data_IF_782977150708
#
_entry.id   IF_782977150708
#
_cell.length_a   1.000
_cell.length_b   1.000
_cell.length_c   1.000
_cell.angle_alpha   90.00
_cell.angle_beta   90.00
_cell.angle_gamma   90.00
#
_symmetry.space_group_name_H-M   'P 1'
#
loop_
_entity.id
_entity.type
_entity.pdbx_description
1 polymer ?
#
# COMPACT_ATOMS: atom_id res chain seq x y z
N UNK A 1 -14.64 12.17 -2.05
CA UNK A 1 -13.94 12.36 -1.03
C UNK A 1 -12.39 12.32 -1.46
N UNK A 2 -11.14 12.38 -0.76
CA UNK A 2 -10.31 12.18 -1.24
C UNK A 2 -9.50 11.06 0.72
N UNK A 3 -8.60 10.33 0.49
CA UNK A 3 -8.19 8.92 0.76
C UNK A 3 -7.99 9.67 2.41
N UNK A 4 -8.64 8.73 3.59
CA UNK A 4 -8.43 9.64 4.66
C UNK A 4 -7.47 8.28 5.29
N UNK A 5 -6.36 8.96 6.34
CA UNK A 5 -6.45 8.33 7.77
C UNK A 5 -6.49 8.96 8.82
N UNK A 6 -6.97 8.38 9.81
CA UNK A 6 -7.31 9.08 10.99
C UNK A 6 -6.34 8.51 12.08
N UNK A 7 -5.18 8.55 12.76
CA UNK A 7 -4.44 8.06 13.77
C UNK A 7 -5.06 8.32 15.54
N UNK A 8 -5.57 7.68 16.14
CA UNK A 8 -6.13 8.04 17.41
C UNK A 8 -5.68 7.49 18.27
N UNK A 9 -5.58 5.68 18.57
CA UNK A 9 -5.06 5.07 19.69
C UNK A 9 -3.83 5.44 20.11
N UNK A 10 -2.97 5.08 21.05
CA UNK A 10 -1.54 4.84 21.21
C UNK A 10 -1.32 3.10 21.72
N UNK A 11 -0.22 2.91 21.63
CA UNK A 11 0.07 1.81 21.81
C UNK A 11 1.98 1.83 22.72
N UNK A 12 1.41 1.83 24.12
CA UNK A 12 2.54 1.87 24.95
C UNK A 12 3.50 0.78 25.48
N UNK A 13 4.71 1.03 25.37
CA UNK A 13 5.71 -0.52 26.24
C UNK A 13 5.71 0.61 27.47
N UNK A 14 5.60 -0.28 28.74
CA UNK A 14 6.29 0.47 29.97
C UNK A 14 7.02 -0.84 30.77
N UNK A 15 8.27 -0.31 30.90
CA UNK A 15 9.14 -1.07 31.72
C UNK A 15 8.81 -1.93 33.11
N UNK A 16 7.61 -1.48 33.48
CA UNK A 16 7.67 -1.88 34.51
C UNK A 16 7.73 -3.35 35.23
N UNK A 17 7.64 -4.23 36.00
CA UNK A 17 7.45 -5.14 36.28
C UNK A 17 6.07 -5.35 36.51
N UNK A 18 5.62 -6.74 35.37
CA UNK A 18 4.34 -7.21 35.10
C UNK A 18 3.70 -6.24 33.89
N UNK A 19 2.74 -6.32 32.88
CA UNK A 19 2.11 -6.07 32.29
C UNK A 19 1.32 -5.21 32.68
N UNK A 20 1.82 -3.80 32.18
CA UNK A 20 1.05 -2.37 32.45
C UNK A 20 0.17 -1.91 30.67
N UNK A 21 -0.23 -1.08 31.27
CA UNK A 21 -0.85 0.05 29.63
C UNK A 21 -1.18 -1.16 28.23
N UNK A 22 -0.30 -1.21 27.79
CA UNK A 22 -0.76 -1.88 26.06
C UNK A 22 0.28 -3.19 26.27
N UNK A 23 1.23 -3.70 27.23
CA UNK A 23 1.61 -4.44 27.38
C UNK A 23 1.01 -6.07 27.19
N UNK A 24 1.64 -6.83 26.49
CA UNK A 24 0.79 -8.03 26.34
C UNK A 24 2.18 -9.63 26.80
N UNK A 25 1.52 -10.21 27.57
CA UNK A 25 2.51 -11.38 27.28
C UNK A 25 2.37 -12.00 26.24
N UNK A 26 3.95 -13.01 26.03
CA UNK A 26 4.09 -13.12 24.55
C UNK A 26 3.66 -14.39 24.35
N UNK A 27 3.25 -15.23 25.43
CA UNK A 27 1.95 -15.96 24.30
C UNK A 27 0.85 -15.89 24.19
N UNK A 28 0.21 -14.50 24.53
CA UNK A 28 -0.96 -14.28 24.24
C UNK A 28 -0.78 -13.21 22.92
N UNK A 29 0.85 -12.89 22.62
CA UNK A 29 0.72 -12.08 21.01
C UNK A 29 -0.25 -13.20 19.81
N UNK A 30 -0.58 -12.37 18.94
CA UNK A 30 -1.57 -13.52 18.15
C UNK A 30 -0.17 -13.82 17.28
N UNK A 31 -0.70 -15.11 16.47
CA UNK A 31 0.17 -15.88 15.28
C UNK A 31 0.92 -15.18 14.33
N UNK A 32 -0.20 -14.27 13.77
CA UNK A 32 0.28 -13.46 12.68
C UNK A 32 1.00 -12.47 13.00
N UNK A 33 0.70 -11.88 13.95
CA UNK A 33 1.80 -10.82 14.78
C UNK A 33 3.19 -11.08 14.99
N UNK A 34 3.27 -12.08 15.81
CA UNK A 34 4.77 -13.02 15.43
C UNK A 34 5.46 -13.26 14.36
N UNK A 35 4.37 -13.80 13.64
CA UNK A 35 5.28 -14.29 12.47
C UNK A 35 5.72 -13.08 11.75
N UNK A 36 4.63 -11.95 11.47
CA UNK A 36 5.54 -10.76 10.73
C UNK A 36 7.13 -10.49 11.18
N UNK A 37 7.01 -9.91 12.76
CA UNK A 37 8.12 -9.73 13.38
C UNK A 37 9.32 -11.02 12.96
N UNK A 38 9.16 -11.75 12.95
CA UNK A 38 9.93 -13.28 12.72
C UNK A 38 10.47 -13.10 11.22
N UNK A 39 9.63 -12.59 10.65
CA UNK A 39 9.86 -12.71 8.73
C UNK A 39 10.83 -11.27 8.92
N UNK A 40 10.77 -9.99 9.80
CA UNK A 40 11.88 -9.16 9.59
C UNK A 40 12.87 -9.59 10.28
N UNK A 41 12.72 -10.43 11.02
CA UNK A 41 14.16 -10.91 11.55
C UNK A 41 13.98 -10.23 13.17
N UNK A 42 13.06 -9.54 13.24
CA UNK A 42 12.85 -9.51 15.10
C UNK A 42 11.83 -10.43 15.98
N UNK A 43 12.69 -11.21 16.54
CA UNK A 43 12.23 -13.01 17.34
C UNK A 43 11.86 -12.50 18.64
N UNK A 44 10.83 -12.03 18.97
CA UNK A 44 9.61 -11.78 19.75
C UNK A 44 10.71 -12.49 21.15
N UNK A 45 11.17 -13.93 21.55
CA UNK A 45 11.67 -14.38 22.12
C UNK A 45 12.90 -13.96 22.75
N UNK A 46 13.19 -12.84 21.57
CA UNK A 46 14.49 -11.92 22.18
C UNK A 46 13.93 -10.75 22.98
N UNK A 47 12.73 -9.92 22.76
CA UNK A 47 12.40 -9.08 23.57
C UNK A 47 12.49 -8.52 25.05
N UNK A 48 12.34 -7.50 25.64
CA UNK A 48 12.29 -7.16 26.57
C UNK A 48 10.93 -6.91 26.93
N UNK A 49 10.08 -6.44 26.24
CA UNK A 49 8.70 -6.58 25.81
C UNK A 49 7.88 -6.33 24.72
N UNK A 50 6.26 -6.78 24.91
CA UNK A 50 5.99 -6.09 23.56
C UNK A 50 4.43 -5.51 24.09
N UNK A 51 3.96 -4.65 23.00
CA UNK A 51 2.53 -4.24 23.46
C UNK A 51 2.32 -4.14 22.54
N UNK A 52 0.51 -4.02 22.49
CA UNK A 52 -0.34 -4.39 21.59
C UNK A 52 -1.07 -4.67 21.61
N UNK A 53 -2.60 -5.33 20.99
CA UNK A 53 -3.91 -6.46 21.34
C UNK A 53 -5.18 -5.27 21.48
N UNK A 54 -5.25 -3.98 21.62
CA UNK A 54 -5.76 -3.08 21.93
C UNK A 54 -7.41 -3.45 20.75
N UNK A 55 -7.84 -2.42 20.53
CA UNK A 55 -9.05 -1.88 19.50
C UNK A 55 -8.24 -1.30 18.09
N UNK A 56 -8.81 -0.09 17.23
CA UNK A 56 -7.87 -0.03 16.54
C UNK A 56 -7.22 1.42 17.05
N UNK A 57 -5.55 1.56 16.25
CA UNK A 57 -5.28 2.59 16.77
C UNK A 57 -5.16 3.72 15.27
N UNK A 58 -6.08 3.11 14.57
CA UNK A 58 -6.34 4.10 13.48
C UNK A 58 -7.53 3.77 12.68
N UNK A 59 -8.37 4.33 11.72
CA UNK A 59 -9.03 4.28 11.00
C UNK A 59 -8.75 4.85 9.78
N UNK A 60 -8.90 3.93 8.65
CA UNK A 60 -8.90 4.44 7.01
C UNK A 60 -9.98 4.57 6.12
N UNK A 61 -10.40 5.66 5.32
CA UNK A 61 -10.99 5.53 4.71
C UNK A 61 -10.92 5.87 3.19
N UNK A 62 -11.55 5.30 2.51
CA UNK A 62 -11.11 5.36 1.20
C UNK A 62 -11.83 5.84 0.14
N UNK A 63 -11.41 6.31 -0.45
CA UNK A 63 -12.89 7.68 -1.53
C UNK A 63 -13.59 6.71 -2.25
N UNK A 64 -14.40 7.36 -2.90
CA UNK A 64 -15.91 6.63 -2.89
C UNK A 64 -15.53 5.61 -3.91
N UNK A 65 -15.66 4.50 -3.63
CA UNK A 65 -15.47 3.82 -5.13
C UNK A 65 -14.19 2.92 -4.89
N UNK A 66 -13.20 3.45 -4.00
CA UNK A 66 -11.71 2.37 -3.99
C UNK A 66 -12.26 1.52 -2.80
N UNK A 67 -11.27 0.93 -2.78
CA UNK A 67 -10.73 0.07 -1.10
C UNK A 67 -9.27 0.43 -0.66
N UNK A 68 -9.34 0.49 0.72
CA UNK A 68 -7.78 0.19 0.74
C UNK A 68 -6.79 -0.91 0.37
N UNK A 69 -5.90 -0.99 -0.61
CA UNK A 69 -4.88 -1.64 -0.89
C UNK A 69 -4.02 -2.52 -0.53
N UNK A 70 -3.76 -1.43 0.92
CA UNK A 70 -2.43 -1.66 2.39
C UNK A 70 -2.60 -0.74 2.76
N UNK A 71 -1.73 -0.71 4.36
CA UNK A 71 -1.26 0.05 5.17
C UNK A 71 0.58 -0.24 5.00
N UNK A 72 1.17 0.91 4.90
CA UNK A 72 2.79 0.46 5.55
C UNK A 72 3.07 2.18 6.04
N UNK A 73 4.19 1.57 6.56
CA UNK A 73 5.16 3.07 7.20
C UNK A 73 6.02 3.58 6.25
N UNK A 74 5.86 5.13 6.24
CA UNK A 74 6.73 5.86 5.44
C UNK A 74 7.81 6.67 6.38
N UNK A 75 8.97 7.37 5.56
CA UNK A 75 9.43 8.74 5.78
C UNK A 75 8.53 9.90 6.36
N UNK A 76 8.85 11.00 7.06
CA UNK A 76 8.26 12.33 6.79
C UNK A 76 8.08 12.82 5.81
N UNK A 77 8.42 12.52 4.37
CA UNK A 77 8.42 13.06 3.21
C UNK A 77 7.99 11.90 2.30
N UNK A 78 7.45 10.86 2.82
CA UNK A 78 6.49 10.07 2.40
C UNK A 78 7.36 8.86 1.68
N UNK A 79 8.67 8.85 1.46
CA UNK A 79 9.62 8.30 1.15
C UNK A 79 10.13 6.62 1.99
N UNK A 80 10.43 5.66 0.91
CA UNK A 80 10.65 4.43 1.96
C UNK A 80 11.89 4.82 3.24
N UNK A 81 11.65 4.58 4.50
CA UNK A 81 12.32 4.36 6.09
C UNK A 81 13.74 3.14 5.22
N UNK A 82 14.80 3.52 5.33
CA UNK A 82 15.98 3.14 4.46
C UNK A 82 17.62 3.65 5.09
N UNK A 83 17.12 4.15 6.36
CA UNK A 83 18.22 4.49 7.31
C UNK A 83 17.88 5.88 8.11
N UNK A 84 16.75 6.31 8.03
CA UNK A 84 15.88 7.36 8.45
C UNK A 84 15.77 7.13 10.44
N UNK A 85 17.19 8.87 10.27
CA UNK A 85 16.39 9.07 12.05
C UNK A 85 15.64 9.04 12.89
N UNK A 86 15.46 7.91 13.95
CA UNK A 86 14.62 7.97 14.78
C UNK A 86 14.76 9.37 15.94
N UNK A 87 15.43 9.77 16.22
CA UNK A 87 15.93 10.09 17.33
C UNK A 87 15.96 10.04 18.18
N UNK A 88 15.93 8.85 18.65
CA UNK A 88 16.41 7.72 19.64
C UNK A 88 17.33 7.24 19.92
N UNK A 89 17.96 7.12 21.12
CA UNK A 89 19.41 6.28 21.67
C UNK A 89 19.16 5.01 21.76
N UNK A 90 20.13 4.55 21.69
CA UNK A 90 20.10 3.05 22.69
C UNK A 90 21.00 3.72 24.02
N UNK A 91 20.91 3.10 25.34
CA UNK A 91 21.20 3.15 26.63
C UNK A 91 22.56 3.74 26.44
N UNK A 92 23.32 2.72 25.50
CA UNK A 92 24.84 3.35 25.63
C UNK A 92 25.48 4.42 24.60
N UNK A 93 23.99 5.27 24.09
CA UNK A 93 24.07 6.11 23.18
C UNK A 93 24.60 5.95 21.70
N UNK A 94 24.14 4.88 20.95
CA UNK A 94 24.25 4.41 20.03
C UNK A 94 22.66 5.35 18.71
N UNK A 95 22.87 5.98 18.59
CA UNK A 95 21.61 6.12 17.53
C UNK A 95 20.77 5.38 16.91
N UNK A 96 19.69 5.46 17.09
CA UNK A 96 18.78 4.26 15.95
C UNK A 96 18.40 4.73 15.09
N UNK A 97 18.40 3.91 13.91
CA UNK A 97 17.75 4.23 12.27
C UNK A 97 16.65 3.42 12.69
N UNK A 98 15.51 4.35 11.58
CA UNK A 98 14.37 3.28 11.02
C UNK A 98 14.73 2.71 9.41
N UNK A 99 14.12 1.90 9.30
CA UNK A 99 14.12 0.82 8.03
C UNK A 99 13.01 -0.39 8.19
N UNK A 100 12.28 0.41 6.89
CA UNK A 100 11.17 -0.80 6.45
C UNK A 100 11.57 -1.94 6.15
N UNK A 101 10.88 -3.33 6.64
CA UNK A 101 10.93 -4.50 6.33
C UNK A 101 10.78 -4.34 4.58
N UNK A 102 11.73 -4.74 3.38
CA UNK A 102 11.69 -4.56 1.78
C UNK A 102 10.35 -5.86 1.87
N UNK A 103 9.72 -6.55 2.21
CA UNK A 103 9.14 -7.55 1.76
C UNK A 103 7.75 -7.32 2.52
N UNK A 104 7.61 -6.86 3.73
CA UNK A 104 6.27 -6.07 4.42
C UNK A 104 6.83 -4.59 4.73
N UNK A 105 6.45 -3.43 4.43
CA UNK A 105 5.80 -1.87 4.70
C UNK A 105 5.61 -2.06 6.28
N UNK A 106 4.15 -3.30 6.25
CA UNK A 106 3.64 -3.05 7.39
C UNK A 106 4.90 -2.72 8.59
N UNK A 107 6.35 -3.39 8.84
CA UNK A 107 6.97 -3.39 9.82
C UNK A 107 7.99 -2.38 9.57
N UNK A 108 8.67 -1.80 10.72
CA UNK A 108 9.81 -0.76 10.71
C UNK A 108 10.41 -1.59 11.58
N UNK A 109 11.51 -1.49 11.95
CA UNK A 109 13.11 -1.95 12.53
C UNK A 109 13.23 -0.46 12.66
N UNK A 110 13.70 -0.19 14.17
CA UNK A 110 14.92 0.36 14.85
C UNK A 110 15.98 -0.09 14.82
N UNK A 111 16.92 0.27 14.06
CA UNK A 111 18.60 -0.79 13.99
C UNK A 111 19.76 0.22 14.53
N UNK A 112 20.78 0.06 15.41
CA UNK A 112 21.45 0.61 15.65
C UNK A 112 22.22 1.43 14.36
N UNK A 113 22.82 2.84 15.13
CA UNK A 113 23.75 2.75 14.03
C UNK A 113 25.35 2.73 14.67
N UNK A 114 26.54 3.29 13.72
CA UNK A 114 27.50 2.88 13.75
C UNK A 114 27.93 3.79 14.97
N UNK A 115 28.98 3.43 15.77
CA UNK A 115 29.65 4.37 16.63
C UNK A 115 29.70 6.14 16.11
N UNK A 116 30.05 5.87 14.83
CA UNK A 116 29.91 7.04 14.43
C UNK A 116 28.38 8.03 13.97
N UNK A 117 27.68 7.42 14.08
CA UNK A 117 26.12 8.08 14.46
C UNK A 117 25.85 8.17 12.27
N UNK A 118 25.96 6.73 12.01
CA UNK A 118 26.02 6.76 10.47
C UNK A 118 24.86 5.13 10.48
N UNK A 119 23.68 5.60 9.86
CA UNK A 119 23.11 5.14 9.58
C UNK A 119 23.21 3.33 9.24
N UNK A 120 23.37 1.84 9.63
CA UNK A 120 23.62 0.63 9.85
C UNK A 120 22.71 -0.19 9.49
N UNK A 121 22.14 -1.06 8.36
CA UNK A 121 21.05 -1.99 8.05
C UNK A 121 21.23 -3.01 8.07
N UNK A 122 22.57 -3.14 9.12
CA UNK A 122 22.66 -4.34 9.68
C UNK A 122 22.94 -4.47 11.03
N UNK A 123 23.05 -3.16 11.52
CA UNK A 123 22.79 -3.07 12.93
C UNK A 123 22.24 -3.81 13.91
N UNK A 124 22.00 -3.99 15.01
CA UNK A 124 20.95 -5.16 16.05
C UNK A 124 19.88 -4.28 15.82
N UNK A 125 18.61 -5.01 15.86
CA UNK A 125 17.09 -4.36 16.06
C UNK A 125 17.35 -3.81 17.60
N UNK A 126 16.81 -2.80 17.79
CA UNK A 126 16.62 -2.33 18.87
C UNK A 126 15.29 -2.19 19.35
N UNK A 127 14.25 -1.65 18.62
CA UNK A 127 13.01 -1.80 18.82
C UNK A 127 12.45 -2.28 17.31
N UNK A 128 11.20 -3.14 17.13
CA UNK A 128 10.05 -3.21 16.17
C UNK A 128 8.78 -2.58 16.36
N UNK A 129 8.26 -2.04 14.98
CA UNK A 129 7.02 -1.71 15.29
C UNK A 129 6.12 -2.89 13.71
N UNK A 130 4.76 -2.98 14.21
CA UNK A 130 4.33 -3.45 13.11
C UNK A 130 2.41 -2.82 12.96
N UNK A 131 2.14 -2.34 11.84
CA UNK A 131 0.47 -2.67 11.89
C UNK A 131 -0.30 -3.33 11.55
N UNK A 132 -0.80 -3.96 12.12
CA UNK A 132 -1.56 -5.22 11.83
C UNK A 132 -3.24 -4.34 11.12
N UNK A 133 -2.96 -5.05 10.04
CA UNK A 133 -4.34 -4.28 9.03
C UNK A 133 -5.72 -4.30 9.85
N UNK A 134 -7.13 -3.73 10.14
CA UNK A 134 -8.26 -4.37 10.63
C UNK A 134 -8.94 -4.50 9.32
N UNK A 135 -9.60 -5.32 9.35
CA UNK A 135 -10.62 -5.43 7.83
C UNK A 135 -12.11 -5.33 8.56
N UNK A 136 -13.36 -5.07 7.37
CA UNK A 136 -14.67 -4.96 7.96
C UNK A 136 -15.05 -5.44 6.49
N UNK A 137 -15.69 -7.22 6.54
CA UNK A 137 -16.34 -7.47 5.35
C UNK A 137 -15.15 -8.18 4.48
N UNK A 138 -13.51 -8.05 4.94
CA UNK A 138 -12.79 -8.26 4.18
C UNK A 138 -11.71 -7.10 3.21
N UNK A 139 -12.50 -5.93 3.90
CA UNK A 139 -11.94 -4.55 3.66
C UNK A 139 -11.08 -3.94 4.48
N UNK A 140 -10.23 -3.71 4.32
CA UNK A 140 -9.07 -3.02 5.16
C UNK A 140 -9.79 -1.42 5.89
N UNK A 141 -9.92 -1.23 6.70
CA UNK A 141 -10.63 -0.69 7.52
C UNK A 141 -10.46 0.47 8.59
N UNK A 142 -8.88 0.17 8.77
CA UNK A 142 -8.45 0.42 9.95
C UNK A 142 -6.91 -0.29 10.30
N UNK A 143 -6.16 -0.32 11.37
CA UNK A 143 -5.43 -1.15 11.86
C UNK A 143 -4.86 -0.92 13.31
N UNK A 144 -4.05 -1.90 13.72
CA UNK A 144 -3.43 -1.53 15.07
C UNK A 144 -1.87 -1.76 15.28
N UNK A 145 -1.59 -1.02 16.06
CA UNK A 145 -0.12 -1.22 16.50
C UNK A 145 0.42 -2.39 17.27
N UNK A 146 1.66 -2.35 17.21
CA UNK A 146 2.70 -3.48 18.06
C UNK A 146 3.80 -3.01 17.65
N UNK A 147 4.47 -3.42 19.18
CA UNK A 147 5.81 -3.11 19.37
C UNK A 147 6.10 -3.51 20.42
N UNK A 148 7.89 -3.86 19.26
CA UNK A 148 8.38 -5.07 20.68
C UNK A 148 9.63 -4.41 20.76
N UNK A 149 10.27 -3.94 22.15
CA UNK A 149 11.73 -3.56 22.42
C UNK A 149 12.74 -4.69 22.86
N UNK A 150 14.13 -4.53 22.39
CA UNK A 150 14.50 -5.45 22.59
C UNK A 150 16.04 -5.24 23.51
N UNK A 151 16.29 -3.83 23.01
CA UNK A 151 17.43 -2.89 23.82
C UNK A 151 16.86 -1.47 24.60
N UNK A 152 17.47 -1.43 25.87
CA UNK A 152 16.52 -0.22 26.68
C UNK A 152 17.12 1.10 25.94
N UNK A 153 16.33 1.91 25.87
CA UNK A 153 16.23 3.22 25.22
C UNK A 153 17.15 4.11 25.96
N UNK A 154 17.79 5.30 25.56
CA UNK A 154 18.49 6.23 26.39
C UNK A 154 16.97 7.39 26.49
N UNK A 155 17.12 7.98 27.94
CA UNK A 155 16.24 8.39 29.13
C UNK A 155 16.79 9.98 29.03
N UNK A 156 16.44 11.18 28.18
CA UNK A 156 17.20 12.12 28.56
C UNK A 156 16.71 13.01 29.60
N UNK A 157 15.83 12.98 30.30
CA UNK A 157 15.47 13.23 31.80
C UNK A 157 16.25 12.07 32.94
N UNK A 158 16.49 12.77 33.94
CA UNK A 158 17.32 12.12 34.96
C UNK A 158 17.08 12.44 36.54
N UNK A 159 15.63 12.91 36.39
CA UNK A 159 15.82 13.67 37.17
C UNK A 159 14.67 12.78 38.83
N UNK A 160 13.95 11.96 38.07
CA UNK A 160 13.18 11.27 39.36
C UNK A 160 12.44 10.83 38.73
N UNK A 161 11.91 11.14 37.36
CA UNK A 161 10.37 11.24 36.62
C UNK A 161 10.88 9.38 36.15
N UNK A 162 9.92 8.40 36.75
CA UNK A 162 10.32 6.72 36.39
C UNK A 162 9.31 6.75 35.11
N UNK A 163 8.28 7.13 34.72
CA UNK A 163 7.99 7.10 33.23
C UNK A 163 7.76 8.33 32.10
N UNK A 164 9.20 8.98 32.13
CA UNK A 164 9.73 9.61 30.92
C UNK A 164 9.42 8.82 29.84
N UNK A 165 7.95 9.04 29.08
CA UNK A 165 8.13 8.78 27.97
C UNK A 165 8.73 9.37 26.69
N UNK A 166 9.83 8.35 25.80
CA UNK A 166 10.32 8.71 24.47
C UNK A 166 9.51 8.64 23.35
N UNK A 167 9.32 8.57 22.41
CA UNK A 167 8.53 8.58 21.31
C UNK A 167 8.91 8.88 19.51
N UNK A 168 8.60 8.42 18.61
CA UNK A 168 8.68 8.90 17.15
C UNK A 168 8.40 10.00 16.69
N UNK A 169 7.98 11.40 17.88
CA UNK A 169 7.35 12.28 16.95
C UNK A 169 7.91 13.18 15.71
N UNK A 170 6.82 13.14 14.78
CA UNK A 170 7.69 13.82 13.38
C UNK A 170 8.79 13.02 12.66
N UNK A 171 8.81 11.66 13.18
CA UNK A 171 9.67 10.75 12.14
C UNK A 171 9.02 9.10 11.41
N UNK A 172 7.76 8.91 12.04
CA UNK A 172 7.20 7.83 11.50
C UNK A 172 5.47 8.27 11.13
N UNK A 173 5.62 8.02 10.00
CA UNK A 173 3.97 8.13 9.46
C UNK A 173 3.92 6.47 9.19
N UNK A 174 2.48 6.55 9.07
CA UNK A 174 1.65 5.40 8.41
C UNK A 174 1.05 5.93 7.21
N UNK A 175 0.83 5.11 5.96
CA UNK A 175 0.74 5.67 5.03
C UNK A 175 -0.69 4.41 4.25
N UNK A 176 -1.44 5.00 3.84
CA UNK A 176 -2.03 4.01 2.75
C UNK A 176 -2.28 3.69 1.41
N UNK A 177 -2.71 3.04 0.63
CA UNK A 177 -2.92 3.05 -0.89
C UNK A 177 -4.20 2.64 -1.17
N UNK A 178 -4.92 2.99 -1.99
CA UNK A 178 -6.34 2.25 -2.42
C UNK A 178 -6.37 1.86 -4.09
N UNK A 179 -7.00 1.29 -4.61
CA UNK A 179 -7.36 0.62 -5.49
C UNK A 179 -8.88 0.52 -5.68
N UNK A 180 -9.30 0.15 -7.21
CA UNK A 180 -10.68 -0.37 -7.56
C UNK A 180 -10.58 -1.22 -8.96
N UNK A 181 -11.23 -2.23 -9.07
CA UNK A 181 -11.21 -3.24 -9.76
C UNK A 181 -12.58 -3.51 -10.77
N UNK A 182 -12.24 -3.85 -12.05
CA UNK A 182 -13.11 -3.84 -12.73
C UNK A 182 -12.95 -4.86 -13.35
N UNK A 183 -14.50 -5.89 -13.32
CA UNK A 183 -14.63 -6.83 -14.35
C UNK A 183 -15.10 -6.50 -15.35
N UNK A 184 -14.09 -7.66 -16.36
CA UNK A 184 -15.77 -7.06 -18.20
C UNK A 184 -16.39 -8.29 -17.94
N UNK A 185 -16.93 -9.16 -17.16
CA UNK A 185 -18.03 -10.05 -17.08
C UNK A 185 -19.17 -9.17 -17.20
N UNK A 186 -19.99 -10.14 -17.94
CA UNK A 186 -21.16 -9.97 -18.87
C UNK A 186 -20.98 -8.68 -20.08
N UNK A 187 -19.88 -8.21 -20.12
CA UNK A 187 -19.91 -7.26 -21.51
C UNK A 187 -21.31 -7.54 -22.56
N UNK A 188 -21.56 -6.73 -22.98
CA UNK A 188 -22.33 -7.02 -24.29
C UNK A 188 -21.23 -7.44 -25.26
N UNK A 189 -21.95 -8.60 -26.11
CA UNK A 189 -21.28 -9.40 -27.08
C UNK A 189 -21.66 -8.50 -28.47
N UNK A 190 -20.00 -8.79 -29.37
CA UNK A 190 -20.61 -7.79 -30.66
C UNK A 190 -19.24 -7.21 -30.96
N UNK A 191 -19.36 -6.05 -32.11
CA UNK A 191 -18.43 -5.39 -32.10
C UNK A 191 -19.38 -3.77 -32.15
N UNK A 192 -19.05 -3.27 -30.81
CA UNK A 192 -19.32 -2.23 -29.91
C UNK A 192 -18.44 -1.11 -30.71
N UNK A 193 -19.18 0.23 -30.23
CA UNK A 193 -18.08 1.71 -30.13
C UNK A 193 -17.52 1.65 -28.88
N UNK A 194 -17.85 1.54 -27.86
CA UNK A 194 -17.29 1.38 -26.88
C UNK A 194 -17.65 0.23 -25.09
N UNK A 195 -17.13 -0.16 -23.92
CA UNK A 195 -18.11 -0.26 -23.39
C UNK A 195 -17.52 0.32 -22.08
N UNK A 196 -18.86 0.24 -20.90
CA UNK A 196 -17.99 1.26 -19.81
C UNK A 196 -19.06 0.25 -18.82
N UNK A 197 -17.30 0.15 -17.72
CA UNK A 197 -17.37 -0.43 -16.57
C UNK A 197 -17.71 0.60 -15.15
N UNK A 198 -18.95 0.03 -14.71
CA UNK A 198 -18.93 0.08 -13.17
C UNK A 198 -18.04 0.14 -11.87
N UNK A 199 -17.66 -0.03 -10.82
CA UNK A 199 -17.34 -0.77 -9.65
C UNK A 199 -18.58 -0.98 -8.85
N UNK A 200 -19.81 -0.89 -9.25
CA UNK A 200 -20.79 -1.28 -8.09
C UNK A 200 -21.35 -2.41 -8.90
N UNK A 201 -21.37 -3.70 -7.73
CA UNK A 201 -22.27 -5.03 -8.66
C UNK A 201 -23.45 -5.04 -8.03
N UNK A 202 -24.23 -3.85 -7.03
CA UNK A 202 -25.42 -4.50 -6.79
C UNK A 202 -26.12 -2.62 -6.25
N UNK A 203 -25.39 -1.59 -6.76
CA UNK A 203 -25.75 -0.26 -6.52
C UNK A 203 -25.44 0.69 -7.57
N UNK A 204 -25.58 1.93 -7.37
CA UNK A 204 -24.62 3.22 -7.78
C UNK A 204 -23.44 3.08 -7.90
N UNK A 205 -22.60 2.84 -9.02
CA UNK A 205 -21.13 3.08 -9.49
C UNK A 205 -20.28 4.75 -8.90
N UNK A 206 -19.52 4.53 -8.54
CA UNK A 206 -18.80 5.99 -8.47
C UNK A 206 -17.36 6.27 -9.21
N UNK A 207 -17.06 4.98 -9.22
CA UNK A 207 -16.06 4.70 -10.35
C UNK A 207 -16.06 4.06 -11.45
N UNK A 208 -15.47 4.44 -12.42
CA UNK A 208 -15.61 3.27 -13.60
C UNK A 208 -14.77 3.78 -14.86
N UNK A 209 -14.77 2.82 -15.74
CA UNK A 209 -13.79 2.93 -17.06
C UNK A 209 -14.71 2.85 -18.00
N UNK A 210 -14.18 3.96 -19.29
CA UNK A 210 -14.79 3.48 -20.47
C UNK A 210 -13.69 3.28 -21.31
N UNK A 211 -14.59 2.02 -21.99
CA UNK A 211 -13.32 1.08 -23.02
C UNK A 211 -13.56 1.66 -24.14
N UNK A 212 -12.55 1.96 -25.22
CA UNK A 212 -12.75 2.68 -26.69
C UNK A 212 -11.59 1.70 -27.85
N UNK A 213 -11.59 1.80 -28.83
CA UNK A 213 -10.62 1.25 -29.82
C UNK A 213 -9.15 2.73 -29.45
N UNK A 214 -8.21 1.85 -30.20
CA UNK A 214 -7.46 3.34 -30.23
C UNK A 214 -7.59 4.41 -31.05
N UNK A 215 -8.45 4.58 -32.09
CA UNK A 215 -8.92 5.36 -32.81
C UNK A 215 -10.81 4.90 -33.35
N UNK A 216 -11.87 5.38 -32.23
CA UNK A 216 -12.37 5.19 -31.95
C UNK A 216 -13.27 6.69 -33.23
N UNK A 217 -14.69 6.05 -33.38
CA UNK A 217 -15.16 6.92 -34.94
C UNK A 217 -16.09 8.59 -33.93
N UNK A 218 -15.33 9.69 -34.22
CA UNK A 218 -15.84 11.12 -33.67
C UNK A 218 -16.96 10.93 -33.86
N UNK A 219 -18.40 10.85 -33.09
CA UNK A 219 -19.33 11.74 -32.83
C UNK A 219 -20.86 10.60 -34.08
N UNK A 220 -20.92 9.46 -32.98
CA UNK A 220 -21.78 8.52 -33.54
C UNK A 220 -23.03 8.61 -33.12
N UNK A 221 -24.38 8.77 -33.34
CA UNK A 221 -25.25 8.37 -33.47
C UNK A 221 -25.64 7.44 -34.67
N UNK A 222 -24.77 6.67 -35.27
CA UNK A 222 -25.01 5.37 -36.31
C UNK A 222 -24.36 4.20 -35.97
N UNK A 223 -24.76 3.22 -36.69
CA UNK A 223 -24.05 1.91 -36.34
C UNK A 223 -23.30 1.39 -37.23
N UNK A 224 -22.51 2.48 -37.98
CA UNK A 224 -21.61 2.22 -39.40
C UNK A 224 -19.96 1.92 -39.25
N UNK A 225 -19.78 2.10 -37.90
CA UNK A 225 -18.47 1.68 -37.29
C UNK A 225 -17.27 1.56 -38.28
N UNK A 226 -17.48 3.33 -38.73
CA UNK A 226 -16.35 3.86 -39.49
C UNK A 226 -15.01 3.88 -38.47
N UNK A 227 -15.03 4.00 -37.66
CA UNK A 227 -13.92 4.14 -36.33
C UNK A 227 -13.32 2.18 -35.78
N UNK A 228 -12.85 2.72 -35.08
CA UNK A 228 -11.74 1.06 -34.13
C UNK A 228 -13.34 0.68 -32.88
N UNK A 229 -13.85 -0.65 -32.99
CA UNK A 229 -14.72 -1.43 -32.33
C UNK A 229 -14.36 -2.28 -31.66
N UNK A 230 -14.70 -1.64 -30.32
CA UNK A 230 -14.74 -2.77 -28.92
C UNK A 230 -15.59 -4.02 -29.05
N UNK A 231 -14.85 -5.30 -29.27
CA UNK A 231 -15.35 -6.51 -28.98
C UNK A 231 -15.21 -6.94 -28.03
N UNK A 232 -16.56 -8.08 -27.37
CA UNK A 232 -16.27 -9.02 -26.15
C UNK A 232 -16.61 -10.11 -27.18
N UNK A 233 -16.68 -11.49 -26.52
CA UNK A 233 -16.62 -12.84 -27.32
C UNK A 233 -18.04 -13.57 -26.58
N UNK A 234 -18.18 -13.23 -25.33
CA UNK A 234 -19.10 -13.36 -24.68
C UNK A 234 -19.75 -12.74 -23.27
N UNK A 235 -21.20 -13.08 -23.71
CA UNK A 235 -21.87 -11.99 -22.24
C UNK A 235 -21.66 -13.22 -21.00
N UNK A 236 -20.66 -13.06 -20.37
CA UNK A 236 -20.83 -14.15 -19.26
C UNK A 236 -19.57 -13.74 -18.55
N UNK A 237 -19.36 -14.45 -17.28
CA UNK A 237 -18.16 -15.06 -16.85
C UNK A 237 -16.77 -15.30 -17.24
N UNK A 238 -16.05 -14.49 -16.93
CA UNK A 238 -14.62 -14.93 -17.95
C UNK A 238 -14.68 -13.75 -18.70
N UNK A 239 -15.40 -12.93 -19.18
CA UNK A 239 -15.56 -11.98 -20.98
C UNK A 239 -14.04 -11.86 -20.83
N UNK A 240 -14.03 -11.42 -21.80
CA UNK A 240 -12.74 -10.74 -22.50
C UNK A 240 -13.14 -9.74 -23.51
N UNK A 241 -12.06 -8.90 -23.32
CA UNK A 241 -12.58 -7.39 -24.49
C UNK A 241 -11.32 -7.50 -25.44
N UNK A 242 -11.63 -7.28 -26.92
CA UNK A 242 -11.18 -6.93 -27.49
C UNK A 242 -11.25 -5.76 -28.95
N UNK A 243 -10.40 -5.79 -30.18
CA UNK A 243 -10.90 -4.55 -30.82
C UNK A 243 -10.67 -4.99 -32.05
N UNK A 244 -11.66 -4.67 -33.21
CA UNK A 244 -12.06 -5.11 -34.08
C UNK A 244 -12.09 -6.42 -34.83
N UNK A 245 -12.40 -6.94 -33.84
CA UNK A 245 -12.76 -8.51 -33.26
C UNK A 245 -12.41 -9.15 -31.80
N UNK A 246 -12.75 -10.16 -31.34
CA UNK A 246 -12.82 -10.92 -29.97
C UNK A 246 -11.23 -10.73 -29.38
N UNK A 247 -10.27 -10.60 -30.28
CA UNK A 247 -8.74 -10.28 -29.89
C UNK A 247 -8.25 -9.20 -29.77
N UNK A 248 -7.31 -8.34 -28.99
CA UNK A 248 -6.35 -7.59 -29.41
C UNK A 248 -5.39 -8.22 -30.13
N UNK A 249 -5.23 -7.72 -31.70
CA UNK A 249 -4.70 -8.54 -32.63
C UNK A 249 -3.55 -7.39 -32.77
N UNK A 250 -2.41 -7.85 -33.86
CA UNK A 250 -1.04 -7.06 -34.15
C UNK A 250 -1.48 -5.65 -35.09
N UNK A 251 -0.74 -4.49 -33.97
CA UNK A 251 -0.86 -3.31 -34.91
C UNK A 251 -2.55 -2.33 -34.06
N UNK A 252 -3.17 -3.10 -33.26
CA UNK A 252 -4.05 -2.61 -32.61
C UNK A 252 -4.36 -1.98 -31.51
N UNK A 253 -5.25 -1.58 -30.72
CA UNK A 253 -5.23 -0.77 -29.36
C UNK A 253 -6.06 -0.88 -29.00
N UNK A 254 -6.51 -0.58 -27.32
CA UNK A 254 -7.49 0.23 -26.42
C UNK A 254 -6.93 0.70 -25.56
N UNK A 255 -8.20 1.65 -25.76
CA UNK A 255 -7.81 2.50 -24.75
C UNK A 255 -8.87 2.80 -23.35
N UNK A 256 -7.81 2.95 -22.27
CA UNK A 256 -9.29 2.81 -20.98
C UNK A 256 -9.23 4.15 -20.26
N UNK A 257 -10.13 5.26 -20.29
CA UNK A 257 -10.61 6.36 -19.45
C UNK A 257 -10.96 6.07 -18.11
N UNK A 258 -10.50 6.74 -17.06
CA UNK A 258 -10.93 6.55 -15.88
C UNK A 258 -11.92 7.63 -15.58
N UNK A 259 -12.82 7.24 -15.03
CA UNK A 259 -14.26 8.03 -15.36
C UNK A 259 -15.09 7.92 -13.70
N UNK A 260 -15.36 9.24 -13.14
CA UNK A 260 -16.31 9.24 -11.86
C UNK A 260 -17.75 9.54 -11.50
N UNK A 261 -18.27 8.68 -11.38
CA UNK A 261 -19.71 8.17 -11.31
C UNK A 261 -20.36 8.21 -12.88
N UNK A 262 -20.20 7.26 -13.29
CA UNK A 262 -20.69 6.63 -14.79
C UNK A 262 -22.00 6.38 -14.27
N UNK A 263 -23.18 6.95 -15.65
CA UNK A 263 -24.60 7.15 -15.62
C UNK A 263 -24.40 5.23 -15.71
N UNK A 264 -25.30 4.85 -14.56
CA UNK A 264 -25.17 2.96 -14.24
C UNK A 264 -26.39 2.61 -15.37
N UNK A 265 -26.71 3.73 -16.02
CA UNK A 265 -28.09 2.68 -17.28
C UNK A 265 -27.56 2.93 -18.40
N UNK A 266 -26.00 3.21 -18.56
CA UNK A 266 -24.67 2.86 -19.92
C UNK A 266 -23.79 1.95 -19.42
N UNK A 267 -23.17 1.83 -18.07
CA UNK A 267 -22.40 0.24 -17.57
C UNK A 267 -22.85 -1.09 -17.80
N UNK A 268 -21.83 -1.72 -18.04
CA UNK A 268 -22.24 -3.32 -17.73
C UNK A 268 -22.40 -3.50 -16.42
N UNK A 269 -23.80 -4.38 -16.46
CA UNK A 269 -24.60 -4.39 -15.24
C UNK A 269 -23.81 -5.85 -14.90
N UNK A 270 -23.51 -6.07 -13.34
CA UNK A 270 -23.13 -6.98 -12.86
C UNK A 270 -23.75 -8.52 -12.87
N UNK A 271 -25.40 -8.27 -13.17
CA UNK A 271 -26.61 -9.13 -13.09
C UNK A 271 -27.12 -9.00 -14.36
N UNK A 272 -27.66 -9.87 -15.16
CA UNK A 272 -28.57 -9.53 -15.95
C UNK A 272 -29.72 -9.50 -15.00
N UNK A 273 -30.54 -8.59 -14.46
CA UNK A 273 -31.80 -8.64 -13.52
C UNK A 273 -33.00 -8.85 -14.34
N UNK A 274 -34.01 -9.58 -15.01
CA UNK A 274 -35.30 -9.28 -15.17
C UNK A 274 -35.93 -7.50 -15.11
N UNK A 275 -35.44 -6.83 -13.86
CA UNK A 275 -36.44 -5.47 -14.12
C UNK A 275 -35.13 -4.79 -13.90
N UNK A 276 -35.12 -3.46 -14.42
CA UNK A 276 -34.08 -2.41 -14.71
C UNK A 276 -33.74 -1.21 -13.53
N UNK A 277 -32.22 -0.61 -13.93
CA UNK A 277 -32.04 -0.77 -15.44
C UNK A 277 -31.08 -2.17 -15.65
N UNK A 278 -31.29 -2.62 -16.87
CA UNK A 278 -30.87 -3.68 -17.85
C UNK A 278 -29.31 -2.88 -18.22
N UNK A 279 -28.65 -3.26 -17.58
CA UNK A 279 -27.30 -2.26 -17.86
C UNK A 279 -26.92 -2.54 -19.27
N UNK A 280 -25.69 -1.41 -19.93
CA UNK A 280 -25.11 -1.34 -21.45
C UNK A 280 -26.05 -2.29 -21.84
N UNK A 281 -26.56 -2.50 -23.16
CA UNK A 281 -26.67 -3.27 -24.27
C UNK A 281 -25.97 -3.06 -25.23
N UNK A 282 -25.76 -4.13 -26.68
CA UNK A 282 -24.90 -3.14 -27.31
C UNK A 282 -25.49 -2.19 -28.48
N UNK A 283 -27.03 -1.76 -28.61
CA UNK A 283 -27.51 -1.18 -29.01
C UNK A 283 -27.27 0.28 -28.16
N UNK A 284 -27.12 0.34 -26.89
CA UNK A 284 -26.50 1.54 -26.29
C UNK A 284 -25.57 1.96 -26.32
N UNK A 285 -24.19 0.67 -26.55
CA UNK A 285 -22.92 0.76 -26.37
C UNK A 285 -22.23 1.36 -28.04
N UNK A 286 -23.68 1.73 -29.07
CA UNK A 286 -22.89 2.03 -30.24
C UNK A 286 -23.63 3.43 -30.79
N UNK A 287 -23.75 4.12 -29.45
CA UNK A 287 -24.13 5.60 -29.02
C UNK A 287 -23.44 6.20 -28.46
N UNK A 288 -22.22 6.89 -29.08
CA UNK A 288 -21.35 8.51 -28.39
C UNK A 288 -22.11 8.63 -27.35
N UNK A 289 -23.44 9.40 -27.37
CA UNK A 289 -24.05 9.87 -26.23
C UNK A 289 -24.55 9.34 -24.89
N UNK A 290 -24.25 8.16 -24.87
CA UNK A 290 -24.29 6.97 -23.84
C UNK A 290 -23.35 7.26 -22.76
N UNK A 291 -22.12 7.48 -23.40
CA UNK A 291 -20.38 7.74 -22.36
C UNK A 291 -20.93 9.00 -21.47
N UNK A 292 -21.83 8.72 -20.36
CA UNK A 292 -21.94 9.24 -19.80
C UNK A 292 -21.40 9.53 -18.33
N UNK A 293 -20.90 10.04 -17.78
CA UNK A 293 -20.08 10.42 -16.68
C UNK A 293 -19.74 12.03 -15.41
N UNK A 294 -19.75 11.87 -14.59
CA UNK A 294 -19.59 13.50 -13.81
C UNK A 294 -18.31 13.98 -13.83
N UNK A 295 -17.21 13.10 -14.27
CA UNK A 295 -15.28 13.62 -13.89
C UNK A 295 -14.62 12.49 -14.82
N UNK A 296 -13.37 12.75 -14.89
CA UNK A 296 -12.11 11.50 -14.54
C UNK A 296 -11.76 11.33 -13.10
N UNK A 297 -11.37 10.24 -13.06
CA UNK A 297 -11.19 10.14 -11.84
C UNK A 297 -9.18 10.37 -11.41
N UNK A 298 -9.54 11.36 -10.29
CA UNK A 298 -8.66 12.49 -9.61
C UNK A 298 -7.39 11.35 -9.52
N UNK A 299 -6.16 11.78 -9.35
CA UNK A 299 -5.12 11.10 -9.00
C UNK A 299 -4.05 10.03 -8.95
N UNK A 300 -4.98 9.28 -10.01
CA UNK A 300 -3.89 7.69 -10.65
C UNK A 300 -2.84 8.07 -11.38
N UNK A 301 -1.78 7.33 -10.80
CA UNK A 301 -0.58 7.59 -11.08
C UNK A 301 -0.17 6.04 -11.48
N UNK A 302 -1.48 5.21 -11.55
CA UNK A 302 -0.63 3.54 -11.16
C UNK A 302 -2.09 2.86 -12.12
N UNK A 303 -1.48 1.77 -12.76
CA UNK A 303 -3.04 1.08 -13.27
C UNK A 303 -2.26 -0.46 -13.35
N UNK A 304 -3.34 -1.62 -13.56
CA UNK A 304 -2.65 -2.38 -14.31
C UNK A 304 -3.64 -3.17 -15.03
N UNK A 305 -3.48 -4.31 -16.13
CA UNK A 305 -4.30 -5.31 -16.68
C UNK A 305 -4.01 -6.50 -16.42
N UNK A 306 -5.03 -7.60 -16.78
CA UNK A 306 -5.01 -8.96 -16.84
C UNK A 306 -5.07 -9.24 -18.33
N UNK A 307 -3.80 -10.06 -18.80
CA UNK A 307 -3.81 -10.86 -19.72
C UNK A 307 -4.51 -12.42 -19.34
N UNK A 308 -5.20 -12.36 -20.01
CA UNK A 308 -6.64 -13.51 -19.66
C UNK A 308 -6.10 -14.69 -21.11
N UNK A 309 -5.68 -14.14 -22.12
CA UNK A 309 -5.14 -15.43 -22.95
C UNK A 309 -4.40 -14.70 -23.95
N UNK A 310 -3.37 -15.62 -24.11
CA UNK A 310 -2.48 -15.44 -25.78
C UNK A 310 -2.42 -16.46 -26.65
N UNK A 311 -3.10 -16.15 -27.71
CA UNK A 311 -2.96 -16.24 -28.81
C UNK A 311 -1.86 -16.51 -30.07
N UNK A 312 -1.75 -17.65 -30.56
CA UNK A 312 -1.95 -18.92 -30.02
C UNK A 312 -1.27 -18.96 -28.84
N UNK A 313 -2.17 -20.57 -27.65
CA UNK A 313 -1.21 -21.12 -26.40
C UNK A 313 -0.10 -21.10 -26.87
N UNK A 314 0.72 -20.57 -25.79
CA UNK A 314 2.35 -20.93 -25.49
C UNK A 314 3.38 -19.82 -26.00
N UNK A 315 2.62 -18.66 -26.81
CA UNK A 315 3.27 -17.74 -27.11
C UNK A 315 3.60 -16.61 -26.20
N UNK A 316 3.96 -15.44 -26.28
CA UNK A 316 4.05 -14.61 -25.65
C UNK A 316 4.06 -13.03 -26.67
N UNK A 317 3.39 -12.24 -26.24
CA UNK A 317 3.28 -11.00 -26.91
C UNK A 317 3.77 -9.86 -26.24
N UNK A 318 4.37 -8.95 -27.09
CA UNK A 318 4.80 -7.55 -27.26
C UNK A 318 3.70 -6.38 -27.05
N UNK A 319 3.45 -6.19 -25.57
CA UNK A 319 2.36 -4.68 -25.49
C UNK A 319 3.35 -3.57 -25.63
N UNK A 320 2.61 -2.04 -25.82
CA UNK A 320 2.89 -1.16 -25.62
C UNK A 320 1.65 -0.36 -25.20
N UNK A 321 2.03 0.36 -23.80
CA UNK A 321 1.20 1.39 -23.06
C UNK A 321 1.79 2.65 -22.77
N UNK A 322 1.33 3.39 -23.34
CA UNK A 322 1.06 4.83 -23.38
C UNK A 322 -0.17 5.74 -22.58
N UNK A 323 0.00 6.57 -21.34
CA UNK A 323 -0.55 7.37 -20.18
C UNK A 323 -1.11 8.69 -21.29
N UNK A 324 -2.01 9.11 -20.60
CA UNK A 324 -2.66 10.43 -21.21
C UNK A 324 -3.39 11.00 -20.14
N UNK A 325 -3.29 12.22 -19.49
CA UNK A 325 -4.20 13.28 -18.71
C UNK A 325 -4.28 14.07 -19.88
N UNK A 326 -5.82 14.36 -19.92
CA UNK A 326 -6.88 15.69 -19.95
C UNK A 326 -5.88 17.00 -18.89
N UNK A 327 -5.97 17.57 -19.64
CA UNK A 327 -5.47 18.82 -18.97
C UNK A 327 -6.77 19.90 -18.35
N UNK A 328 -7.81 19.57 -19.54
CA UNK A 328 -8.90 20.64 -19.32
C UNK A 328 -9.77 20.31 -18.09
N UNK A 329 -9.86 18.76 -17.76
CA UNK A 329 -11.02 17.54 -17.07
C UNK A 329 -11.87 17.49 -18.10
N UNK A 330 -13.01 16.17 -17.32
CA UNK A 330 -14.08 16.13 -18.40
C UNK A 330 -15.15 17.21 -18.58
N UNK A 331 -14.92 18.52 -18.73
CA UNK A 331 -16.19 19.23 -18.97
C UNK A 331 -16.12 19.25 -20.41
N UNK A 332 -17.20 19.27 -20.93
CA UNK A 332 -17.90 18.81 -22.09
C UNK A 332 -17.25 17.31 -22.97
N UNK A 333 -16.70 16.40 -22.30
CA UNK A 333 -15.94 15.31 -22.79
C UNK A 333 -16.83 14.43 -22.51
N UNK A 334 -18.12 14.38 -22.16
CA UNK A 334 -18.72 13.19 -21.59
C UNK A 334 -20.21 13.36 -23.14
N UNK A 335 -20.61 12.12 -23.58
CA UNK A 335 -21.79 11.79 -24.36
C UNK A 335 -20.79 12.26 -25.73
N UNK A 336 -21.20 12.66 -26.32
CA UNK A 336 -21.25 12.99 -28.30
C UNK A 336 -19.89 13.81 -28.35
N UNK A 337 -18.82 13.91 -26.99
CA UNK A 337 -17.79 15.09 -27.16
C UNK A 337 -16.71 14.80 -26.44
N UNK A 338 -17.20 12.75 -26.35
CA UNK A 338 -15.87 12.16 -25.24
C UNK A 338 -14.85 11.41 -26.51
N UNK A 339 -14.63 11.65 -27.81
CA UNK A 339 -13.69 10.89 -28.40
C UNK A 339 -13.27 12.34 -29.15
N UNK A 340 -13.67 13.36 -28.95
CA UNK A 340 -13.43 14.71 -29.38
C UNK A 340 -12.43 15.29 -28.52
N UNK A 341 -12.52 15.00 -27.12
CA UNK A 341 -11.68 15.19 -26.02
C UNK A 341 -10.35 14.53 -26.08
N UNK A 342 -10.06 14.00 -26.63
CA UNK A 342 -9.11 12.74 -26.74
C UNK A 342 -7.78 13.89 -27.35
N UNK A 343 -8.15 15.11 -28.29
CA UNK A 343 -7.19 15.67 -29.39
C UNK A 343 -6.35 16.71 -28.33
N UNK A 344 -6.75 16.97 -27.12
CA UNK A 344 -5.64 17.95 -26.26
C UNK A 344 -5.41 17.05 -25.03
N UNK A 345 -5.11 16.07 -24.86
CA UNK A 345 -4.31 15.25 -23.92
C UNK A 345 -3.29 15.39 -24.13
N UNK A 346 -2.47 15.25 -23.24
CA UNK A 346 -1.12 15.02 -23.24
C UNK A 346 -0.81 14.29 -22.33
N UNK A 347 0.17 13.57 -22.92
CA UNK A 347 1.11 12.16 -22.74
C UNK A 347 2.05 12.39 -21.14
N UNK A 348 1.42 11.46 -20.58
CA UNK A 348 2.53 11.28 -18.93
C UNK A 348 3.60 10.39 -19.13
N UNK A 349 4.34 10.55 -18.98
CA UNK A 349 5.77 9.37 -18.72
C UNK A 349 5.28 8.15 -17.56
N UNK A 350 5.84 7.10 -18.40
CA UNK A 350 5.40 5.94 -17.21
C UNK A 350 7.41 5.28 -17.03
N UNK A 351 7.27 5.17 -14.92
CA UNK A 351 8.63 5.23 -14.58
C UNK A 351 8.86 4.19 -14.52
N UNK A 352 7.94 2.83 -14.27
CA UNK A 352 8.10 1.67 -13.70
C UNK A 352 7.04 0.30 -14.39
N UNK A 353 7.37 -0.66 -14.62
CA UNK A 353 6.30 -1.89 -15.27
C UNK A 353 6.73 -2.67 -14.35
N UNK A 354 5.76 -3.33 -13.80
CA UNK A 354 5.82 -4.68 -13.33
C UNK A 354 5.08 -5.93 -14.09
N UNK A 355 5.73 -7.04 -13.62
CA UNK A 355 4.60 -8.29 -13.95
C UNK A 355 4.64 -9.06 -13.34
N UNK A 356 3.36 -9.22 -12.54
CA UNK A 356 3.08 -9.94 -11.14
C UNK A 356 3.99 -9.54 -10.28
N UNK A 357 3.87 -8.49 -10.00
CA UNK A 357 4.32 -7.49 -8.95
C UNK A 357 6.04 -7.76 -8.88
N UNK A 358 6.76 -8.17 -9.93
CA UNK A 358 8.13 -8.04 -10.52
C UNK A 358 8.42 -6.96 -11.32
N UNK A 359 9.35 -5.98 -11.02
CA UNK A 359 9.94 -4.85 -12.02
C UNK A 359 10.41 -5.86 -13.24
N UNK A 360 9.97 -5.42 -14.19
CA UNK A 360 10.59 -6.06 -15.56
C UNK A 360 11.62 -5.13 -16.50
N UNK A 361 12.48 -5.36 -17.23
CA UNK A 361 13.23 -4.26 -17.80
C UNK A 361 12.33 -4.26 -19.25
N UNK A 362 11.44 -2.82 -19.12
CA UNK A 362 10.63 -2.36 -20.18
C UNK A 362 11.36 -1.80 -20.62
N UNK A 363 11.66 -1.54 -22.00
CA UNK A 363 11.69 -0.15 -23.03
C UNK A 363 10.80 0.99 -22.73
N UNK A 364 11.41 2.07 -21.88
CA UNK A 364 10.94 2.74 -21.29
C UNK A 364 11.26 4.01 -21.90
N UNK A 365 10.57 5.17 -22.79
CA UNK A 365 10.66 6.12 -23.92
C UNK A 365 9.96 7.32 -23.26
N UNK A 366 10.25 7.53 -22.49
CA UNK A 366 9.34 9.17 -22.22
C UNK A 366 7.56 8.39 -21.76
N UNK A 367 7.07 8.66 -22.93
CA UNK A 367 5.35 8.49 -22.53
C UNK A 367 5.07 7.17 -22.81
N UNK A 368 5.75 5.92 -22.98
CA UNK A 368 5.86 5.29 -23.83
C UNK A 368 6.44 4.16 -22.67
N UNK A 369 6.21 2.60 -22.25
CA UNK A 369 6.72 1.60 -22.36
C UNK A 369 6.31 0.51 -22.90
N UNK A 370 7.64 0.08 -23.85
CA UNK A 370 6.84 -1.60 -24.09
C UNK A 370 7.68 -2.46 -23.70
N UNK A 371 7.02 -3.52 -23.47
CA UNK A 371 7.32 -4.70 -22.66
C UNK A 371 6.82 -6.14 -23.67
N UNK A 372 8.15 -6.95 -23.77
CA UNK A 372 8.16 -8.00 -24.13
C UNK A 372 8.28 -9.36 -23.91
N UNK A 373 7.75 -10.49 -23.84
CA UNK A 373 7.55 -11.64 -22.92
C UNK A 373 6.05 -11.72 -22.00
N UNK A 374 5.10 -11.22 -22.69
CA UNK A 374 4.12 -11.26 -21.51
C UNK A 374 3.26 -12.69 -22.34
N UNK A 375 2.51 -13.02 -20.63
CA UNK A 375 1.91 -14.59 -21.40
C UNK A 375 0.71 -14.47 -20.55
N UNK A 376 -0.10 -15.45 -20.92
CA UNK A 376 -1.83 -15.57 -20.25
C UNK A 376 -1.32 -15.90 -18.90
N UNK A 377 -2.13 -15.30 -18.05
CA UNK A 377 -2.55 -15.03 -16.67
C UNK A 377 -1.52 -14.29 -16.55
N UNK A 378 -0.71 -13.35 -17.11
CA UNK A 378 -0.15 -11.99 -16.28
C UNK A 378 -0.71 -10.93 -15.93
N UNK A 379 -0.61 -10.34 -14.96
CA UNK A 379 -1.12 -8.84 -14.69
C UNK A 379 0.18 -7.97 -14.55
N UNK A 380 -0.16 -7.30 -15.74
CA UNK A 380 0.77 -5.92 -15.98
C UNK A 380 0.52 -4.81 -15.23
N UNK A 381 1.19 -4.63 -14.47
CA UNK A 381 0.84 -2.94 -14.06
C UNK A 381 2.34 -2.22 -14.26
N UNK A 382 1.58 -0.82 -14.44
CA UNK A 382 3.12 0.45 -14.24
C UNK A 382 2.28 1.52 -13.58
N UNK A 383 3.32 2.09 -13.75
CA UNK A 383 3.22 3.51 -12.60
C UNK A 383 3.58 4.97 -13.69
N UNK A 384 3.60 5.72 -13.08
CA UNK A 384 3.60 7.00 -14.12
C UNK A 384 3.81 8.38 -13.08
N UNK A 385 4.40 9.22 -13.57
CA UNK A 385 5.58 10.37 -12.85
C UNK A 385 4.54 11.24 -12.47
N UNK A 386 3.44 11.67 -12.96
CA UNK A 386 1.91 11.98 -12.46
C UNK A 386 1.02 11.34 -12.48
N UNK A 387 -0.53 12.42 -12.45
CA UNK A 387 -1.73 11.61 -12.58
C UNK A 387 -2.08 11.56 -13.95
N UNK A 388 -2.98 10.88 -14.45
CA UNK A 388 -3.40 10.22 -15.97
C UNK A 388 -4.76 10.13 -15.81
N UNK A 389 -5.37 10.12 -17.00
CA UNK A 389 -7.12 10.19 -16.46
C UNK A 389 -7.54 8.87 -17.85
N UNK A 390 -6.22 8.89 -18.79
CA UNK A 390 -6.36 7.34 -19.75
C UNK A 390 -4.94 6.74 -19.77
N UNK A 391 -5.14 5.50 -19.95
CA UNK A 391 -4.10 4.92 -21.06
C UNK A 391 -4.63 4.07 -22.17
N UNK A 392 -3.46 3.59 -23.24
CA UNK A 392 -3.63 3.25 -24.40
C UNK A 392 -2.79 1.82 -24.08
N UNK A 393 -3.43 0.80 -24.25
CA UNK A 393 -2.85 -0.66 -24.28
C UNK A 393 -2.82 -1.28 -25.96
N UNK A 394 -1.81 -1.58 -26.30
CA UNK A 394 -1.16 -1.58 -27.97
C UNK A 394 -0.81 -3.12 -28.17
N UNK A 395 -1.42 -3.83 -29.13
CA UNK A 395 -0.37 -5.49 -29.41
C UNK A 395 0.50 -4.43 -30.60
N UNK A 396 2.02 -4.41 -30.15
CA UNK A 396 3.04 -4.28 -31.24
C UNK A 396 3.75 -4.98 -31.70
N UNK A 397 3.09 -6.23 -32.04
CA UNK A 397 3.51 -7.78 -32.79
C UNK A 397 3.47 -6.91 -34.06
N UNK A 398 4.45 -7.56 -34.88
CA UNK A 398 4.01 -7.59 -36.50
C UNK A 398 2.56 -7.30 -37.26
N UNK A 399 2.29 -6.28 -38.07
CA UNK A 399 1.13 -6.72 -38.81
C UNK A 399 1.31 -7.66 -39.56
N UNK A 400 2.68 -8.04 -40.51
CA UNK A 400 2.73 -8.96 -41.28
C UNK A 400 3.89 -9.85 -41.27
N UNK A 401 3.84 -11.36 -41.32
CA UNK A 401 4.90 -12.45 -41.63
C UNK A 401 5.03 -12.65 -40.08
N UNK A 402 6.33 -13.48 -39.34
CA UNK A 402 5.85 -14.19 -38.16
C UNK A 402 5.96 -13.44 -37.13
N UNK A 403 4.79 -13.48 -36.62
CA UNK A 403 4.15 -13.13 -35.11
C UNK A 403 2.93 -12.46 -35.31
N UNK A 404 2.11 -12.02 -36.77
CA UNK A 404 1.51 -11.47 -37.23
C UNK A 404 -0.26 -12.20 -36.72
N UNK A 405 0.40 -13.22 -36.19
CA UNK A 405 -1.45 -14.10 -35.53
C UNK A 405 -0.99 -14.09 -34.59
N UNK A 406 -0.18 -13.44 -33.11
CA UNK A 406 0.37 -13.45 -32.04
C UNK A 406 -1.24 -12.44 -31.96
N UNK A 407 -2.46 -12.91 -30.49
CA UNK A 407 -3.57 -11.95 -29.97
C UNK A 407 -2.84 -11.99 -28.76
N UNK A 408 -3.99 -10.81 -28.10
CA UNK A 408 -4.12 -11.44 -26.65
C UNK A 408 -5.15 -10.91 -26.23
N UNK A 409 -5.65 -11.33 -25.04
CA UNK A 409 -7.38 -11.17 -24.49
C UNK A 409 -6.79 -10.16 -23.14
N UNK A 410 -7.59 -9.23 -23.10
CA UNK A 410 -7.51 -8.52 -21.72
C UNK A 410 -8.74 -8.92 -20.78
N UNK A 411 -8.83 -9.76 -19.59
CA UNK A 411 -9.70 -9.89 -18.78
C UNK A 411 -10.21 -9.14 -18.03
N UNK A 412 -9.74 -8.20 -17.05
CA UNK A 412 -10.04 -6.97 -16.23
C UNK A 412 -8.81 -6.08 -16.27
N UNK A 413 -9.19 -4.99 -15.50
CA UNK A 413 -8.52 -3.66 -15.31
C UNK A 413 -8.60 -2.92 -13.90
N UNK A 414 -7.10 -2.54 -13.23
CA UNK A 414 -7.13 -2.26 -11.97
C UNK A 414 -6.92 -0.81 -11.61
N UNK A 415 -7.31 0.16 -11.42
CA UNK A 415 -6.78 1.94 -11.36
C UNK A 415 -6.35 1.43 -9.95
N UNK A 416 -4.94 1.34 -9.82
CA UNK A 416 -4.46 2.43 -8.44
C UNK A 416 -4.25 3.31 -8.09
N UNK A 417 -4.51 4.22 -7.28
CA UNK A 417 -4.07 5.95 -7.31
C UNK A 417 -3.51 5.66 -5.97
N UNK A 418 -2.18 6.20 -6.67
CA UNK A 418 -1.23 7.14 -5.72
C UNK A 418 -1.49 8.66 -5.00
N UNK A 419 -2.79 8.83 -5.23
CA UNK A 419 -3.39 9.73 -3.72
C UNK A 419 -3.49 8.97 -2.19
N UNK A 420 -2.31 8.39 -1.92
CA UNK A 420 -1.88 7.87 -1.20
C UNK A 420 -1.89 8.62 0.24
N UNK A 421 -2.86 8.91 1.33
CA UNK A 421 -2.80 9.10 2.30
C UNK A 421 -1.45 8.78 3.34
N UNK A 422 -1.06 9.55 4.05
CA UNK A 422 0.06 9.59 5.11
C UNK A 422 -1.00 10.30 6.60
N UNK A 423 -0.15 9.64 7.89
CA UNK A 423 -0.23 10.01 9.11
C UNK A 423 0.46 10.14 9.77
N UNK A 424 1.12 11.26 10.53
CA UNK A 424 2.41 11.16 11.79
C UNK A 424 1.39 10.09 12.55
N UNK A 425 2.25 8.96 12.92
CA UNK A 425 1.53 7.67 14.25
C UNK A 425 3.02 7.63 15.11
N UNK A 426 4.06 8.33 14.68
CA UNK A 426 5.16 8.37 15.74
C UNK A 426 4.78 9.01 17.49
N UNK A 427 3.85 9.87 17.62
CA UNK A 427 3.41 10.10 18.86
C UNK A 427 3.10 8.94 19.52
N UNK A 428 1.92 8.08 19.19
CA UNK A 428 1.28 7.29 19.62
C UNK A 428 1.72 6.02 19.29
N UNK A 429 3.47 6.11 19.75
CA UNK A 429 4.51 5.10 19.80
C UNK A 429 4.98 5.30 20.91
N UNK A 430 4.76 4.48 22.32
CA UNK A 430 5.75 4.85 23.82
C UNK A 430 6.28 4.47 23.99
N UNK A 431 7.68 4.87 24.24
CA UNK A 431 8.30 4.06 24.93
C UNK A 431 8.85 4.46 26.57
N UNK A 432 7.99 3.78 27.57
CA UNK A 432 8.07 4.17 28.96
C UNK A 432 9.46 3.51 29.66
N UNK A 433 10.02 4.50 30.42
CA UNK A 433 11.18 3.62 31.14
C UNK A 433 11.08 3.93 32.37
N UNK A 434 11.01 2.84 33.37
CA UNK A 434 11.07 2.63 34.43
C UNK A 434 12.77 2.26 35.21
N UNK A 435 13.43 3.26 35.37
CA UNK A 435 15.07 3.13 35.60
C UNK A 435 15.18 2.61 36.56
N UNK A 436 16.14 2.08 36.66
CA UNK A 436 16.68 1.17 37.54
C UNK A 436 16.02 1.07 38.98
N UNK A 437 15.27 0.25 39.59
CA UNK A 437 15.20 0.16 40.94
C UNK A 437 16.09 -0.67 41.55
N UNK A 438 16.45 0.07 42.87
CA UNK A 438 17.20 -0.41 43.63
C UNK A 438 16.39 -0.82 44.87
N UNK A 439 16.08 -1.97 44.78
CA UNK A 439 15.30 -2.68 46.37
C UNK A 439 16.76 -2.53 47.66
N UNK A 440 16.93 -1.48 48.08
CA UNK A 440 18.36 -1.32 49.08
C UNK A 440 17.70 -1.53 50.50
N UNK A 441 17.64 -2.42 50.71
CA UNK A 441 17.35 -3.39 52.58
C UNK A 441 18.28 -2.96 53.25
N UNK A 442 17.49 -1.80 54.03
CA UNK A 442 18.34 -1.62 54.87
C UNK A 442 19.07 -2.23 56.09
N UNK A 443 20.45 -2.41 56.40
CA UNK A 443 20.41 -3.56 57.27
C UNK A 443 20.59 -3.03 58.62
N UNK A 444 19.93 -4.12 59.42
CA UNK A 444 19.53 -3.76 60.55
C UNK A 444 20.51 -4.15 61.87
N UNK A 445 21.49 -4.72 60.84
CA UNK A 445 23.04 -4.88 61.82
C UNK A 445 23.57 -3.84 62.26
N UNK A 446 23.45 -3.22 63.85
CA UNK A 446 24.35 -2.05 64.41
C UNK A 446 25.85 -2.75 65.07
N UNK A 447 27.06 -1.70 64.22
CA UNK A 447 28.08 -2.50 64.71
C UNK A 447 28.20 -1.97 65.99
N UNK A 448 28.50 -2.75 67.33
CA UNK A 448 29.15 -2.76 68.88
C UNK A 448 30.47 -2.25 68.70
N UNK A 449 30.76 -1.18 68.98
CA UNK A 449 32.06 -0.45 69.52
C UNK A 449 31.93 -1.13 71.07
N UNK A 450 32.92 -1.97 71.76
CA UNK A 450 33.43 -2.46 72.85
C UNK A 450 34.55 -1.09 73.20
N UNK A 451 34.55 0.11 74.20
CA UNK A 451 35.24 1.19 74.10
C UNK A 451 36.35 0.60 75.80
N UNK A 452 36.01 -0.71 76.00
CA UNK A 452 36.25 -1.19 77.51
C UNK A 452 38.08 -1.92 77.29
N UNK A 453 39.08 -0.53 77.97
CA UNK A 453 40.32 -1.33 78.57
C UNK A 453 40.69 -2.90 78.56
N UNK A 454 41.35 -3.34 78.07
CA UNK A 454 41.52 -4.73 78.36
C UNK A 454 41.81 -5.86 76.88
N UNK A 455 42.20 -6.61 77.12
CA UNK A 455 42.12 -8.13 76.28
C UNK A 455 40.78 -9.30 76.48
N UNK A 456 39.75 -8.56 75.81
CA UNK A 456 38.33 -9.34 75.90
C UNK A 456 38.77 -10.22 74.63
N UNK A 457 37.45 -11.67 75.66
CA UNK A 457 38.05 -12.38 74.82
C UNK A 457 36.47 -12.77 73.50
N UNK A 458 36.25 -12.18 72.92
CA UNK A 458 35.25 -12.35 71.95
C UNK A 458 35.69 -11.82 70.50
N UNK A 459 35.23 -12.17 69.06
CA UNK A 459 35.27 -12.12 68.35
C UNK A 459 35.15 -10.31 67.75
N UNK A 460 35.91 -9.54 68.29
CA UNK A 460 36.49 -8.87 67.46
C UNK A 460 37.09 -8.62 66.15
N UNK A 461 36.26 -7.73 64.91
CA UNK A 461 37.16 -7.78 63.81
C UNK A 461 37.82 -6.55 63.58
N UNK A 462 39.17 -6.61 63.29
CA UNK A 462 40.54 -5.49 63.02
C UNK A 462 39.49 -4.35 62.54
N UNK A 463 39.54 -3.14 62.50
CA UNK A 463 38.64 -2.09 62.01
C UNK A 463 39.27 -1.97 60.56
N UNK A 464 40.50 -2.62 60.05
CA UNK A 464 40.90 -2.33 59.08
C UNK A 464 40.04 -3.35 57.81
N UNK A 465 38.71 -3.95 57.90
CA UNK A 465 38.13 -4.80 57.35
C UNK A 465 37.04 -4.42 57.23
N UNK A 466 36.26 -3.19 57.19
CA UNK A 466 35.34 -2.28 56.52
C UNK A 466 35.41 -2.24 55.12
N UNK A 467 35.66 -3.02 54.61
CA UNK A 467 35.12 -2.60 52.96
C UNK A 467 34.12 -1.63 52.88
N UNK A 468 34.22 -0.48 52.94
CA UNK A 468 33.66 0.72 52.35
C UNK A 468 33.25 0.61 50.81
N UNK A 469 32.42 -0.29 49.75
CA UNK A 469 31.72 -0.17 48.21
C UNK A 469 31.94 1.24 48.06
N UNK A 470 33.00 0.98 47.29
CA UNK A 470 33.26 2.13 46.08
C UNK A 470 32.24 2.42 45.34
N UNK A 471 31.54 3.76 45.51
CA UNK A 471 30.81 3.91 44.82
C UNK A 471 31.58 4.64 43.78
N UNK A 472 31.96 3.95 42.23
CA UNK A 472 32.86 4.56 40.80
C UNK A 472 31.91 4.50 40.22
#
# INVERSE_FOLDING_TARGET
MALTINVFGSTKIDETASPQDSDIALVDVPSNVSTAFSNAGANLANAIQVAGGGGDDLSVTPDSGFTVNGLGFVDPTNGALNGDASGLFTLEGREIFLYADPNNDNVVLGREGTVGGVADPSGAIVFAIYVEETTTNSLITGGKFWIALFEPLKHPDTTNDFDFTVNLDNKLKVAATQQTTFSFDNAPSGANEFMMFGNNPAGVSTSGIVVTGRAPDPNTEDNDHTGDTVSSSQAGPHATVGVNGQHLGPGNGLSFTFVDNPAEDFTVAPQQDPHPPQGLDSTEADHESNIQFSGYTSGVTAASFTVAQVNPTGNTVTVKITAFNDPNGAAGETGTGFVEGFADDVTVNITEVKINGAVVAANLSGDTAVISGVKNGDVVSYTTTSAHTRVLIENVQPTKGPGSNITLDIGGFTILSSTGASEFAGTQLQFDDDGPSITAVASTASVRHDETAGVQSDTDVDGTAFAFGSTT
#
